data_IF_155852680464
#
_entry.id   IF_155852680464
#
_cell.length_a   1.000
_cell.length_b   1.000
_cell.length_c   1.000
_cell.angle_alpha   90.00
_cell.angle_beta   90.00
_cell.angle_gamma   90.00
#
_symmetry.space_group_name_H-M   'P 1'
#
loop_
_entity.id
_entity.type
_entity.pdbx_description
1 polymer ?
#
# COMPACT_ATOMS: atom_id res chain seq x y z
N UNK A 1 -52.59 -37.87 -6.61
CA UNK A 1 -51.43 -36.69 -6.52
C UNK A 1 -51.00 -36.57 -7.53
N UNK A 2 -50.96 -35.35 -7.81
CA UNK A 2 -50.08 -34.80 -9.19
C UNK A 2 -48.89 -34.82 -9.32
N UNK A 3 -48.04 -35.59 -9.33
CA UNK A 3 -46.16 -35.73 -9.58
C UNK A 3 -46.15 -34.37 -10.89
N UNK A 4 -45.59 -33.35 -10.41
CA UNK A 4 -45.16 -32.19 -10.98
C UNK A 4 -44.42 -33.18 -12.20
N UNK A 5 -43.78 -32.60 -13.21
CA UNK A 5 -42.50 -33.42 -14.14
C UNK A 5 -41.82 -32.26 -14.31
N UNK A 6 -41.01 -32.31 -13.23
CA UNK A 6 -39.67 -31.49 -13.22
C UNK A 6 -39.15 -31.60 -14.85
N UNK A 7 -39.34 -30.23 -15.28
CA UNK A 7 -38.38 -30.33 -17.08
C UNK A 7 -36.79 -30.02 -16.57
N UNK A 8 -36.27 -31.17 -17.48
CA UNK A 8 -34.74 -30.59 -17.11
C UNK A 8 -34.23 -29.72 -17.10
N UNK A 9 -34.38 -28.71 -17.68
CA UNK A 9 -34.52 -27.06 -17.47
C UNK A 9 -34.49 -26.61 -16.08
N UNK A 10 -35.76 -26.75 -15.30
CA UNK A 10 -35.76 -26.80 -13.75
C UNK A 10 -34.87 -27.25 -13.05
N UNK A 11 -35.03 -28.76 -13.05
CA UNK A 11 -33.58 -29.27 -12.00
C UNK A 11 -32.38 -28.55 -12.23
N UNK A 12 -31.62 -28.32 -13.44
CA UNK A 12 -30.39 -27.57 -14.20
C UNK A 12 -30.87 -26.13 -12.94
N UNK A 13 -31.54 -25.21 -12.71
CA UNK A 13 -32.01 -24.50 -11.94
C UNK A 13 -31.62 -24.68 -10.74
N UNK A 14 -32.21 -25.22 -10.04
CA UNK A 14 -32.16 -26.01 -8.66
C UNK A 14 -30.98 -26.31 -8.58
N UNK A 15 -30.28 -27.13 -8.95
CA UNK A 15 -29.07 -27.44 -8.68
C UNK A 15 -28.03 -26.11 -8.86
N UNK A 16 -28.23 -25.35 -9.61
CA UNK A 16 -27.47 -24.30 -9.62
C UNK A 16 -27.51 -23.64 -8.56
N UNK A 17 -28.70 -23.72 -8.19
CA UNK A 17 -28.95 -22.56 -7.00
C UNK A 17 -28.54 -22.89 -5.82
N UNK A 18 -28.75 -24.25 -5.30
CA UNK A 18 -28.60 -24.83 -4.09
C UNK A 18 -26.89 -25.13 -4.31
N UNK A 19 -25.72 -25.31 -5.22
CA UNK A 19 -24.87 -25.03 -5.43
C UNK A 19 -24.10 -23.77 -5.08
N UNK A 20 -24.66 -22.86 -5.57
CA UNK A 20 -24.62 -20.95 -5.22
C UNK A 20 -24.67 -20.79 -3.93
N UNK A 21 -25.73 -21.18 -3.14
CA UNK A 21 -26.02 -21.32 -1.64
C UNK A 21 -24.63 -22.01 -0.73
N UNK A 22 -24.68 -23.04 -0.84
CA UNK A 22 -23.33 -24.02 -0.53
C UNK A 22 -22.46 -23.78 -1.07
N UNK A 23 -21.73 -22.93 -2.22
CA UNK A 23 -20.62 -22.16 -1.97
C UNK A 23 -20.40 -21.05 -1.27
N UNK A 24 -21.26 -20.29 -1.28
CA UNK A 24 -21.58 -18.99 -0.44
C UNK A 24 -21.23 -19.41 1.07
N UNK A 25 -22.15 -20.48 1.68
CA UNK A 25 -21.90 -21.15 3.05
C UNK A 25 -20.75 -21.65 3.56
N UNK A 26 -19.84 -21.93 2.49
CA UNK A 26 -18.27 -22.54 2.51
C UNK A 26 -17.46 -21.26 3.01
N UNK A 27 -17.52 -20.42 1.45
CA UNK A 27 -17.01 -18.85 1.77
C UNK A 27 -17.34 -18.22 3.48
N UNK A 28 -18.29 -18.14 3.36
CA UNK A 28 -18.63 -18.05 4.39
C UNK A 28 -18.24 -18.40 6.31
N UNK A 29 -17.50 -19.92 6.15
CA UNK A 29 -17.07 -20.37 7.36
C UNK A 29 -15.67 -20.14 7.17
N UNK A 30 -15.06 -20.08 6.25
CA UNK A 30 -14.03 -20.12 6.40
C UNK A 30 -12.75 -18.29 6.50
N UNK A 31 -12.04 -18.41 7.60
CA UNK A 31 -11.41 -17.17 8.07
C UNK A 31 -10.92 -16.52 6.91
N UNK A 32 -11.13 -15.02 6.59
CA UNK A 32 -10.64 -14.56 5.97
C UNK A 32 -9.05 -14.15 6.48
N UNK A 33 -7.86 -14.44 5.41
CA UNK A 33 -6.37 -14.17 4.81
C UNK A 33 -6.47 -13.06 4.19
N UNK A 34 -5.59 -12.59 4.74
CA UNK A 34 -4.60 -10.94 4.28
C UNK A 34 -4.84 -9.83 4.73
N UNK A 35 -5.42 -8.88 3.90
CA UNK A 35 -6.31 -7.37 4.47
C UNK A 35 -7.81 -7.71 4.72
N UNK A 36 -7.81 -7.27 5.79
CA UNK A 36 -9.51 -6.78 6.62
C UNK A 36 -9.85 -5.88 6.81
N UNK A 37 -10.84 -5.77 7.35
CA UNK A 37 -11.53 -4.89 8.38
C UNK A 37 -10.62 -5.24 9.95
N UNK A 38 -10.73 -4.19 11.30
CA UNK A 38 -10.29 -4.37 12.29
C UNK A 38 -11.19 -5.34 12.87
N UNK A 39 -12.40 -5.17 12.45
CA UNK A 39 -13.81 -6.01 13.57
C UNK A 39 -13.71 -7.37 12.76
N UNK A 40 -13.24 -7.82 11.35
CA UNK A 40 -13.34 -9.02 11.46
C UNK A 40 -11.92 -9.63 11.71
N UNK A 41 -10.56 -9.12 12.29
CA UNK A 41 -9.69 -9.76 12.37
C UNK A 41 -9.82 -9.92 13.78
N UNK A 42 -10.12 -8.80 14.89
CA UNK A 42 -10.60 -9.15 15.59
C UNK A 42 -11.23 -10.46 16.10
N UNK A 43 -12.30 -10.40 15.30
CA UNK A 43 -13.31 -11.96 15.46
C UNK A 43 -12.55 -13.09 15.35
N UNK A 44 -11.75 -13.18 14.88
CA UNK A 44 -10.96 -14.43 14.67
C UNK A 44 -10.78 -15.15 16.03
N UNK A 45 -10.88 -14.64 17.43
CA UNK A 45 -10.63 -14.47 18.52
C UNK A 45 -9.12 -14.89 18.70
N UNK A 46 -7.89 -14.44 18.04
CA UNK A 46 -6.74 -14.64 18.72
C UNK A 46 -6.08 -13.21 18.64
N UNK A 47 -4.92 -12.91 19.77
CA UNK A 47 -4.61 -11.85 20.07
C UNK A 47 -3.90 -10.83 18.96
N UNK A 48 -4.64 -9.45 19.02
CA UNK A 48 -3.82 -8.86 18.39
C UNK A 48 -3.28 -7.62 18.63
N UNK A 49 -2.07 -7.21 17.63
CA UNK A 49 -0.62 -6.60 18.26
C UNK A 49 -1.35 -5.09 17.08
N UNK A 50 -0.57 -3.96 17.72
CA UNK A 50 -1.16 -2.72 16.54
C UNK A 50 0.18 -2.27 16.24
N UNK A 51 0.62 -1.35 15.34
CA UNK A 51 1.82 -0.89 14.98
C UNK A 51 1.34 0.37 14.34
N UNK A 52 1.73 1.86 14.38
CA UNK A 52 1.90 2.97 13.33
C UNK A 52 2.33 2.69 12.09
N UNK A 53 1.93 3.01 11.24
CA UNK A 53 2.47 3.11 9.84
C UNK A 53 1.87 4.81 8.98
N UNK A 54 3.06 5.18 8.59
CA UNK A 54 3.30 6.15 8.25
C UNK A 54 3.90 5.98 6.77
N UNK A 55 3.10 6.24 5.62
CA UNK A 55 3.44 6.03 4.18
C UNK A 55 2.49 5.71 3.20
N UNK A 56 3.52 4.32 2.25
CA UNK A 56 2.23 3.90 0.96
C UNK A 56 1.92 3.15 1.50
N UNK A 57 0.46 2.71 1.87
CA UNK A 57 -0.46 1.59 2.42
C UNK A 57 -0.37 0.71 1.37
N UNK A 58 -0.23 1.34 -0.32
CA UNK A 58 -0.35 -0.05 -1.26
C UNK A 58 1.01 -0.41 -1.49
N UNK A 59 1.92 -0.29 -1.40
CA UNK A 59 3.01 -0.70 -1.04
C UNK A 59 3.14 -1.98 -0.05
N UNK A 60 2.87 -1.15 1.25
CA UNK A 60 2.53 -2.12 2.06
C UNK A 60 1.63 -3.50 2.13
N UNK A 61 0.51 -3.44 1.31
CA UNK A 61 -0.44 -4.17 0.61
C UNK A 61 0.45 -4.82 -0.34
N UNK A 62 1.25 -4.69 -0.83
CA UNK A 62 2.15 -5.63 -1.95
C UNK A 62 2.82 -6.13 -1.50
N UNK A 63 3.58 -5.93 -0.15
CA UNK A 63 4.88 -6.55 0.24
C UNK A 63 3.96 -8.07 1.23
N UNK A 64 2.86 -7.56 2.21
CA UNK A 64 2.27 -8.35 2.98
C UNK A 64 1.72 -9.19 1.98
N UNK A 65 1.12 -8.68 1.19
CA UNK A 65 0.77 -10.65 0.53
C UNK A 65 1.41 -11.51 -0.21
N UNK A 66 2.75 -11.07 -0.07
CA UNK A 66 4.02 -11.81 -0.57
C UNK A 66 3.96 -12.69 0.58
N UNK A 67 4.12 -12.79 1.76
CA UNK A 67 4.10 -12.77 3.31
C UNK A 67 2.68 -13.62 3.61
N UNK A 68 1.98 -13.70 3.33
CA UNK A 68 0.35 -14.34 3.19
C UNK A 68 0.32 -13.39 4.68
N UNK A 69 0.28 -12.28 5.88
CA UNK A 69 -0.37 -12.15 6.79
C UNK A 69 -1.61 -11.59 6.77
N UNK A 70 -2.40 -11.60 7.87
CA UNK A 70 -3.21 -11.46 8.29
C UNK A 70 -3.29 -10.05 8.98
N UNK A 71 -4.24 -8.49 8.37
CA UNK A 71 -4.14 -7.61 8.80
C UNK A 71 -4.97 -6.29 8.65
N UNK A 72 -5.28 -5.25 9.63
CA UNK A 72 -6.46 -4.73 9.18
C UNK A 72 -5.68 -3.05 8.92
N UNK A 73 -6.06 -2.33 8.41
CA UNK A 73 -5.79 -1.04 8.84
C UNK A 73 -6.78 -0.13 8.77
N UNK A 74 -6.65 0.81 10.54
CA UNK A 74 -7.14 1.86 10.76
C UNK A 74 -6.60 3.18 10.26
N UNK A 75 -7.11 3.92 9.82
CA UNK A 75 -6.79 5.75 9.78
C UNK A 75 -6.99 6.27 10.77
N UNK A 76 -6.06 6.81 11.44
CA UNK A 76 -6.11 7.48 12.54
C UNK A 76 -6.24 9.39 12.25
N UNK A 77 -5.32 9.65 11.39
CA UNK A 77 -5.12 10.98 10.68
C UNK A 77 -4.79 10.82 9.29
N UNK A 78 -4.93 11.88 8.39
CA UNK A 78 -4.55 11.60 6.88
C UNK A 78 -2.63 11.59 6.82
N UNK A 79 -2.90 10.13 5.87
CA UNK A 79 -1.35 9.68 5.71
C UNK A 79 -0.83 8.97 6.85
N UNK A 80 -1.55 8.75 8.50
CA UNK A 80 -0.87 7.70 9.47
C UNK A 80 -2.05 6.71 9.59
N UNK A 81 -1.63 5.61 9.65
CA UNK A 81 -2.68 4.84 9.39
C UNK A 81 -2.10 3.64 11.07
N UNK A 82 -3.09 3.15 11.51
CA UNK A 82 -2.59 2.24 12.89
C UNK A 82 -2.77 0.56 12.01
N UNK A 83 -2.02 -0.35 11.86
CA UNK A 83 -2.19 -1.69 11.55
C UNK A 83 -1.66 -2.30 12.75
N UNK A 84 -2.88 -3.15 12.36
CA UNK A 84 -3.47 -4.48 13.43
C UNK A 84 -3.05 -5.56 12.59
N UNK A 85 -2.85 -6.47 13.62
CA UNK A 85 -1.70 -7.65 13.01
C UNK A 85 -2.10 -8.47 14.11
N UNK A 86 -2.16 -10.08 13.55
CA UNK A 86 -2.50 -11.32 14.83
C UNK A 86 -0.85 -11.50 15.61
N UNK A 87 -0.75 -11.76 16.66
CA UNK A 87 0.60 -11.97 17.56
C UNK A 87 1.22 -12.84 16.98
N UNK A 88 0.45 -14.24 16.48
CA UNK A 88 1.14 -15.36 16.17
C UNK A 88 1.91 -15.37 14.76
N UNK A 89 1.55 -14.57 14.34
CA UNK A 89 2.58 -13.78 13.17
C UNK A 89 3.31 -12.56 13.45
N UNK A 90 3.60 -12.17 14.43
CA UNK A 90 4.51 -11.13 14.49
C UNK A 90 6.23 -11.28 13.71
N UNK A 91 6.41 -12.55 13.49
CA UNK A 91 7.75 -12.92 12.89
C UNK A 91 7.67 -12.51 11.56
N UNK A 92 6.50 -13.16 10.96
CA UNK A 92 6.05 -13.08 9.58
C UNK A 92 5.81 -11.22 9.30
N UNK A 93 5.32 -10.61 10.18
CA UNK A 93 5.46 -9.30 10.05
C UNK A 93 6.51 -8.33 10.27
N UNK A 94 7.51 -8.77 11.08
CA UNK A 94 8.07 -7.80 11.18
C UNK A 94 9.59 -8.43 9.69
N UNK A 95 9.38 -9.37 8.93
CA UNK A 95 9.81 -9.33 8.09
C UNK A 95 9.53 -9.17 6.72
N UNK A 96 8.23 -8.72 6.67
CA UNK A 96 7.11 -8.05 5.82
C UNK A 96 7.33 -6.32 6.04
N UNK A 97 7.85 -5.63 7.12
CA UNK A 97 8.12 -4.59 7.71
C UNK A 97 9.90 -4.18 7.11
N UNK A 98 10.69 -5.47 7.40
CA UNK A 98 11.91 -5.00 6.88
C UNK A 98 12.03 -5.22 5.21
N UNK A 99 11.09 -5.74 4.46
CA UNK A 99 10.92 -5.82 3.11
C UNK A 99 10.71 -4.67 2.58
N UNK A 100 9.53 -4.06 3.20
CA UNK A 100 8.71 -2.38 3.09
C UNK A 100 9.80 -1.55 3.01
N UNK A 101 10.07 -1.51 4.16
CA UNK A 101 11.22 -0.07 4.71
C UNK A 101 12.24 -0.23 3.48
N UNK A 102 13.03 -1.22 3.29
CA UNK A 102 13.91 -1.27 1.69
C UNK A 102 13.53 -1.08 0.66
N UNK A 103 12.08 -1.40 0.49
CA UNK A 103 11.66 -0.94 -0.71
C UNK A 103 11.40 0.63 -0.98
N UNK A 104 10.88 1.05 0.26
CA UNK A 104 10.99 2.66 0.66
C UNK A 104 11.67 3.31 0.28
N UNK A 105 12.98 2.74 0.95
CA UNK A 105 14.25 3.33 0.97
C UNK A 105 14.82 3.41 -0.70
N UNK A 106 14.20 2.00 -1.57
CA UNK A 106 14.85 2.12 -3.10
C UNK A 106 14.24 3.05 -3.95
N UNK A 107 13.39 2.93 -3.28
CA UNK A 107 12.26 4.26 -4.06
C UNK A 107 12.84 5.13 -4.07
N UNK A 108 12.70 5.84 -2.58
CA UNK A 108 13.79 7.05 -2.73
C UNK A 108 14.90 7.45 -3.17
N UNK A 109 15.79 6.69 -3.44
CA UNK A 109 16.68 6.78 -4.05
C UNK A 109 16.87 7.09 -5.32
N UNK A 110 15.58 6.21 -5.92
CA UNK A 110 15.46 6.35 -7.86
C UNK A 110 14.98 7.33 -7.88
N UNK A 111 14.09 8.23 -6.90
CA UNK A 111 13.53 9.57 -7.23
C UNK A 111 14.43 10.77 -6.94
N UNK A 112 15.60 10.71 -6.19
CA UNK A 112 16.74 11.41 -6.15
C UNK A 112 17.48 11.71 -7.67
N UNK A 113 17.72 12.94 -7.91
CA UNK A 113 17.52 13.24 -9.27
C UNK A 113 19.77 12.74 -9.22
N UNK A 114 20.06 12.08 -10.27
CA UNK A 114 21.42 11.42 -10.29
C UNK A 114 23.12 13.01 -9.90
N UNK A 115 23.87 12.92 -9.37
CA UNK A 115 24.47 13.59 -9.20
C UNK A 115 24.69 14.38 -10.32
N UNK A 116 24.76 14.14 -11.59
CA UNK A 116 24.98 14.60 -12.69
C UNK A 116 23.69 15.74 -13.18
N UNK A 117 22.69 15.26 -12.89
CA UNK A 117 21.38 15.68 -12.63
C UNK A 117 21.56 17.63 -11.87
N UNK A 118 22.31 16.89 -10.70
CA UNK A 118 21.93 17.87 -9.50
C UNK A 118 22.80 18.61 -9.67
N UNK A 119 24.37 18.53 -10.75
CA UNK A 119 25.03 19.48 -11.16
C UNK A 119 24.40 20.04 -12.24
N UNK A 120 23.64 19.65 -13.10
CA UNK A 120 23.39 20.77 -14.14
C UNK A 120 22.25 21.32 -13.79
N UNK A 121 21.09 21.33 -12.73
CA UNK A 121 20.38 22.13 -12.03
C UNK A 121 21.92 23.08 -11.62
N UNK A 122 22.23 23.05 -10.29
CA UNK A 122 23.12 23.81 -9.91
C UNK A 122 24.32 24.91 -10.84
N UNK A 123 24.31 24.32 -12.06
CA UNK A 123 24.69 25.17 -12.93
C UNK A 123 23.64 26.02 -13.69
N UNK A 124 22.48 25.44 -13.68
CA UNK A 124 21.42 26.70 -14.58
C UNK A 124 20.76 27.35 -13.76
N UNK A 125 21.13 27.21 -12.25
CA UNK A 125 20.93 27.98 -11.13
C UNK A 125 21.84 29.31 -11.09
N UNK A 126 23.27 28.80 -11.10
CA UNK A 126 23.92 29.70 -11.50
C UNK A 126 24.29 30.93 -12.44
N UNK A 127 23.54 30.35 -13.44
CA UNK A 127 23.67 30.87 -15.06
C UNK A 127 22.50 31.73 -14.59
N UNK A 128 21.33 31.59 -13.79
CA UNK A 128 20.17 32.38 -13.74
C UNK A 128 20.64 33.58 -12.77
N UNK A 129 21.25 33.53 -11.96
CA UNK A 129 22.17 34.37 -10.65
C UNK A 129 22.89 35.22 -10.88
N UNK A 130 23.24 35.50 -12.34
CA UNK A 130 24.72 36.59 -12.92
C UNK A 130 24.13 37.76 -12.42
N UNK A 131 24.75 38.33 -11.39
CA UNK A 131 24.30 39.41 -10.98
C UNK A 131 24.53 40.19 -12.61
N UNK A 132 23.74 41.62 -12.98
CA UNK A 132 23.76 42.60 -14.28
C UNK A 132 25.67 43.48 -13.40
N UNK A 133 26.62 43.42 -14.89
CA UNK A 133 27.39 43.55 -15.22
C UNK A 133 27.62 45.15 -14.71
N UNK A 134 28.23 45.30 -13.52
CA UNK A 134 28.04 46.78 -12.95
C UNK A 134 29.10 47.48 -14.52
N UNK A 135 29.02 48.29 -15.07
CA UNK A 135 29.73 49.32 -16.16
C UNK A 135 30.92 49.99 -15.14
N UNK A 136 31.77 49.68 -14.36
CA UNK A 136 32.39 50.87 -14.15
C UNK A 136 33.24 51.96 -15.17
N UNK A 137 32.41 52.64 -15.31
CA UNK A 137 33.06 53.86 -15.71
C UNK A 137 34.01 54.44 -15.19
N UNK A 138 35.35 54.28 -16.06
CA UNK A 138 36.48 54.59 -16.04
C UNK A 138 36.26 56.15 -16.04
N UNK A 139 36.54 56.94 -14.28
CA UNK A 139 36.51 58.52 -15.04
C UNK A 139 37.97 58.21 -15.52
N UNK A 140 38.02 59.17 -16.26
CA UNK A 140 39.61 59.70 -17.15
C UNK A 140 39.90 61.26 -16.33
N UNK A 141 40.68 60.59 -15.37
CA UNK A 141 40.96 61.91 -15.00
C UNK A 141 42.18 62.91 -15.89
N UNK A 142 41.64 63.73 -16.41
CA UNK A 142 42.48 64.58 -17.48
C UNK A 142 42.68 65.80 -16.79
N UNK A 143 44.14 66.08 -16.84
CA UNK A 143 44.25 66.85 -15.84
C UNK A 143 45.25 67.94 -16.81
#
# INVERSE_FOLDING_TARGET
>A
MKASKLTARGLAYVVRAVGRKIAKAHRAKQMPHGKQTVKKLMAHGTSTNSLELSGDTKLFDRVARKWNVDYAFYQTEPGKYLLFFKSGQADAMTACFSEYSRKVLDKAKSRQPTIPEQMKQAEQQLAKEKPPKEHIKEVAHDR
#
